data_IF_151775098206
#
_entry.id   IF_151775098206
#
_cell.length_a   1.000
_cell.length_b   1.000
_cell.length_c   1.000
_cell.angle_alpha   90.00
_cell.angle_beta   90.00
_cell.angle_gamma   90.00
#
_symmetry.space_group_name_H-M   'P 1'
#
loop_
_entity.id
_entity.type
_entity.pdbx_description
1 polymer ?
#
# COMPACT_ATOMS: atom_id res chain seq x y z
N UNK A 1 -23.60 -27.71 1.39
CA UNK A 1 -23.21 -27.36 2.74
C UNK A 1 -22.07 -26.82 2.79
N UNK A 2 -21.65 -26.00 3.33
CA UNK A 2 -20.44 -25.28 3.27
C UNK A 2 -19.14 -25.70 3.43
N UNK A 3 -18.06 -25.11 2.29
CA UNK A 3 -16.66 -24.53 2.62
C UNK A 3 -16.47 -23.76 1.67
N UNK A 4 -16.57 -22.47 2.05
CA UNK A 4 -16.06 -21.21 1.52
C UNK A 4 -14.47 -21.41 1.72
N UNK A 5 -13.76 -21.67 1.10
CA UNK A 5 -12.14 -21.86 1.27
C UNK A 5 -11.98 -20.36 1.52
N UNK A 6 -11.24 -20.07 2.78
CA UNK A 6 -10.81 -18.76 3.47
C UNK A 6 -10.21 -18.37 2.01
N UNK A 7 -10.63 -16.62 1.85
CA UNK A 7 -9.63 -16.34 0.98
C UNK A 7 -8.37 -16.01 1.69
N UNK A 8 -7.28 -16.42 1.39
CA UNK A 8 -6.00 -16.03 2.14
C UNK A 8 -5.86 -14.59 2.10
N UNK A 9 -6.06 -13.66 2.96
CA UNK A 9 -6.01 -11.99 3.08
C UNK A 9 -4.44 -11.77 2.24
N UNK A 10 -4.31 -11.22 1.80
CA UNK A 10 -2.60 -11.23 1.42
C UNK A 10 -1.86 -10.16 2.37
N UNK A 11 -0.92 -11.13 2.55
CA UNK A 11 -0.42 -10.30 4.03
C UNK A 11 0.53 -9.08 3.71
N UNK A 12 0.52 -8.26 2.07
CA UNK A 12 0.57 -7.02 2.43
C UNK A 12 -0.34 -6.49 1.46
N UNK A 13 -0.55 -5.24 2.13
CA UNK A 13 -1.36 -4.29 1.84
C UNK A 13 -0.75 -3.02 1.52
N UNK A 14 -0.61 -2.67 0.07
CA UNK A 14 0.15 -1.03 -0.17
C UNK A 14 -1.21 -0.03 -0.23
N UNK A 15 -1.01 1.16 0.57
CA UNK A 15 -1.33 2.15 0.46
C UNK A 15 -0.54 2.77 -0.55
N UNK A 16 -1.88 3.39 -1.37
CA UNK A 16 -1.17 4.31 -2.66
C UNK A 16 -2.68 5.62 -2.55
N UNK A 17 -1.51 6.61 -3.39
CA UNK A 17 -2.27 8.24 -4.43
C UNK A 17 -2.56 7.62 -5.58
N UNK A 18 -3.00 8.27 -6.22
CA UNK A 18 -3.36 8.33 -7.83
C UNK A 18 -2.00 7.91 -8.59
N UNK A 19 -2.03 6.73 -9.07
CA UNK A 19 -0.64 6.22 -9.52
C UNK A 19 -0.53 6.90 -11.08
N UNK A 20 -1.05 8.01 -11.37
CA UNK A 20 -0.86 8.58 -12.93
C UNK A 20 -0.40 9.67 -12.45
N UNK A 21 -0.46 10.36 -10.80
CA UNK A 21 0.28 11.79 -10.39
C UNK A 21 1.01 11.36 -9.11
N UNK A 22 1.24 9.90 -8.59
CA UNK A 22 1.76 9.90 -8.02
C UNK A 22 3.33 9.04 -8.32
N UNK A 23 4.64 9.36 -8.74
CA UNK A 23 5.60 8.25 -9.22
C UNK A 23 6.53 8.13 -8.20
N UNK A 24 5.87 8.14 -6.79
CA UNK A 24 6.65 7.86 -5.19
C UNK A 24 5.75 6.39 -5.62
N UNK A 25 4.10 6.41 -5.43
CA UNK A 25 3.35 5.41 -5.38
C UNK A 25 3.55 4.64 -6.15
N UNK A 26 3.59 5.07 -7.72
CA UNK A 26 3.61 3.56 -8.52
C UNK A 26 4.69 3.39 -8.69
N UNK A 27 6.05 3.53 -7.84
CA UNK A 27 7.32 2.71 -8.14
C UNK A 27 7.21 0.89 -7.04
N UNK A 28 6.78 1.57 -5.88
CA UNK A 28 6.67 0.24 -5.44
C UNK A 28 5.67 -0.40 -5.67
N UNK A 29 4.27 -0.27 -6.08
CA UNK A 29 3.66 -1.60 -7.11
C UNK A 29 3.72 -1.76 -8.24
N UNK A 30 5.08 -0.96 -9.06
CA UNK A 30 5.37 -1.52 -10.16
C UNK A 30 6.30 -2.68 -9.56
N UNK A 31 7.27 -2.07 -8.61
CA UNK A 31 8.26 -3.41 -8.50
C UNK A 31 7.01 -4.71 -7.79
N UNK A 32 6.01 -5.06 -6.79
CA UNK A 32 5.10 -5.71 -6.57
C UNK A 32 4.90 -6.54 -7.74
N UNK A 33 4.19 -5.68 -8.64
CA UNK A 33 3.89 -6.42 -9.62
C UNK A 33 4.72 -7.09 -10.69
N UNK A 34 5.81 -6.38 -10.96
CA UNK A 34 6.71 -7.04 -11.90
C UNK A 34 7.33 -8.64 -11.04
N UNK A 35 7.46 -8.38 -9.87
CA UNK A 35 7.89 -9.54 -8.90
C UNK A 35 6.66 -10.56 -8.22
N UNK A 36 5.48 -10.02 -8.90
CA UNK A 36 4.50 -11.15 -9.08
C UNK A 36 3.96 -11.57 -7.10
N UNK A 37 4.06 -10.42 -6.53
CA UNK A 37 4.22 -10.43 -5.00
C UNK A 37 2.53 -10.51 -5.44
N UNK A 38 1.95 -11.04 -4.39
CA UNK A 38 0.39 -10.70 -4.16
C UNK A 38 0.12 -9.55 -3.00
N UNK A 39 -0.54 -8.75 -3.26
CA UNK A 39 -0.95 -7.38 -2.44
C UNK A 39 -2.32 -7.03 -2.70
N UNK A 40 -3.10 -6.39 -1.68
CA UNK A 40 -4.15 -5.74 -1.53
C UNK A 40 -3.59 -3.88 -2.22
N UNK A 41 -4.71 -3.74 -2.55
CA UNK A 41 -4.31 -1.92 -2.93
C UNK A 41 -5.39 -1.37 -2.24
N UNK A 42 -4.56 -0.47 -1.40
CA UNK A 42 -5.66 0.80 -0.34
C UNK A 42 -5.35 1.92 -1.17
N UNK A 43 -6.37 2.44 -1.94
CA UNK A 43 -6.16 3.94 -2.36
C UNK A 43 -6.43 5.02 -1.27
N UNK A 44 -5.51 6.12 -1.32
CA UNK A 44 -6.01 6.90 -0.64
C UNK A 44 -6.33 8.17 -1.46
N UNK A 45 -7.70 9.08 -1.37
CA UNK A 45 -7.77 9.94 -2.28
C UNK A 45 -6.96 11.07 -1.55
N UNK A 46 -6.32 11.72 -1.81
CA UNK A 46 -5.70 12.95 -1.89
C UNK A 46 -6.24 14.10 -2.94
N UNK A 47 -5.46 15.13 -2.18
CA UNK A 47 -5.69 16.81 -2.56
C UNK A 47 -7.56 17.20 -2.61
N UNK A 48 -8.19 16.88 -1.45
CA UNK A 48 -9.39 17.12 -0.44
C UNK A 48 -9.26 17.39 0.97
N UNK A 49 -10.34 18.09 1.16
CA UNK A 49 -10.37 18.09 2.56
C UNK A 49 -10.08 17.40 3.58
N UNK A 50 -10.27 16.08 3.30
CA UNK A 50 -10.16 14.75 4.04
C UNK A 50 -9.05 13.94 3.86
N UNK A 51 -7.94 14.48 3.05
CA UNK A 51 -6.61 13.93 2.87
C UNK A 51 -5.76 13.80 3.93
N UNK A 52 -6.00 14.76 4.68
CA UNK A 52 -4.96 14.56 5.98
C UNK A 52 -5.83 13.54 7.35
N UNK A 53 -7.35 13.70 7.61
CA UNK A 53 -7.71 12.27 7.90
C UNK A 53 -7.57 11.08 7.31
N UNK A 54 -7.55 11.01 6.32
CA UNK A 54 -7.44 9.78 5.72
C UNK A 54 -6.07 9.26 5.71
N UNK A 55 -5.01 9.95 5.79
CA UNK A 55 -3.32 9.53 5.60
C UNK A 55 -3.54 8.94 6.96
N UNK A 56 -3.74 9.93 7.89
CA UNK A 56 -3.30 9.68 9.29
C UNK A 56 -4.02 8.01 10.30
N UNK A 57 -4.85 7.63 9.20
CA UNK A 57 -5.21 6.21 9.40
C UNK A 57 -4.06 5.22 9.36
N UNK A 58 -3.29 5.41 8.02
CA UNK A 58 -2.53 4.50 7.35
C UNK A 58 -0.97 4.97 7.21
N UNK A 59 -0.87 5.75 6.98
CA UNK A 59 0.69 6.66 7.61
C UNK A 59 0.97 7.43 9.01
N UNK A 60 2.37 7.04 9.24
CA UNK A 60 2.42 7.52 10.50
C UNK A 60 3.36 9.08 10.36
N UNK A 61 3.59 9.15 8.62
CA UNK A 61 4.30 10.54 8.28
C UNK A 61 3.38 11.58 7.17
N UNK A 62 2.20 11.35 7.54
CA UNK A 62 0.74 11.81 6.47
C UNK A 62 1.50 11.27 4.87
N UNK A 63 1.80 10.73 4.39
CA UNK A 63 2.62 10.41 2.89
C UNK A 63 1.94 9.06 2.70
N UNK A 64 1.76 8.90 1.04
CA UNK A 64 1.85 7.57 0.33
C UNK A 64 2.79 7.20 -0.27
N UNK A 65 3.55 6.75 -0.94
CA UNK A 65 3.75 4.88 -0.32
C UNK A 65 3.73 4.74 1.07
N UNK A 66 2.66 3.94 1.32
CA UNK A 66 2.91 3.00 3.18
C UNK A 66 2.48 1.48 2.64
N UNK A 67 3.12 0.82 2.89
CA UNK A 67 3.53 -0.97 3.08
C UNK A 67 2.86 -1.59 4.81
N UNK A 68 2.05 -2.04 4.58
CA UNK A 68 1.45 -2.92 5.77
C UNK A 68 2.11 -4.03 5.53
N UNK A 69 2.48 -4.85 6.19
CA UNK A 69 3.04 -6.64 6.10
C UNK A 69 2.37 -7.10 7.59
N UNK A 70 0.97 -7.31 7.79
CA UNK A 70 0.32 -7.91 8.72
C UNK A 70 0.58 -7.62 9.85
N UNK A 71 0.56 -6.02 10.45
CA UNK A 71 0.46 -4.87 10.84
C UNK A 71 1.90 -4.00 11.34
N UNK A 72 3.16 -4.86 10.81
CA UNK A 72 4.63 -3.89 9.98
C UNK A 72 4.20 -3.00 8.82
N UNK A 73 4.25 -1.45 9.61
CA UNK A 73 4.43 -0.41 9.17
C UNK A 73 6.08 -0.15 8.39
N UNK A 74 5.85 -0.27 7.08
CA UNK A 74 7.09 0.41 6.39
C UNK A 74 6.85 1.53 5.07
N UNK A 75 7.13 2.72 5.36
CA UNK A 75 7.37 3.81 4.66
C UNK A 75 8.20 4.68 3.74
N UNK A 76 8.49 5.27 2.63
CA UNK A 76 9.10 5.85 1.87
C UNK A 76 9.15 4.45 0.95
N UNK A 77 9.48 5.22 -0.45
CA UNK A 77 9.53 4.37 -1.40
C UNK A 77 10.99 3.26 -1.64
N UNK A 78 11.62 4.24 -1.13
CA UNK A 78 13.40 2.78 -1.41
C UNK A 78 13.00 2.33 0.19
N UNK A 79 12.41 2.32 1.38
CA UNK A 79 12.66 1.30 2.31
C UNK A 79 11.74 0.10 1.92
N UNK A 80 10.47 0.29 1.39
CA UNK A 80 9.43 -0.49 1.06
C UNK A 80 10.09 -1.27 -0.10
N UNK A 81 11.42 -0.61 -1.37
CA UNK A 81 12.15 -1.47 -2.09
C UNK A 81 12.96 -2.89 -1.52
N UNK A 82 13.31 -1.71 -0.75
CA UNK A 82 14.64 -2.72 0.24
C UNK A 82 14.21 -4.17 0.91
N UNK A 83 12.94 -3.27 1.36
CA UNK A 83 12.54 -4.69 2.80
C UNK A 83 11.56 -5.39 1.35
N UNK A 84 11.29 -5.61 0.07
CA UNK A 84 10.90 -6.52 -0.78
C UNK A 84 11.98 -6.92 -1.76
N UNK A 85 13.22 -7.04 -1.06
CA UNK A 85 14.48 -7.55 -1.92
C UNK A 85 15.06 -8.58 -1.00
#
# INVERSE_FOLDING_TARGET
MAVHAGRKMAEFTLYIGNKCFSSWSLRPWLAMRHLEIPFEEGFVRLRTPETFANLAKVSPTGQVPVLNHNGKIVWETLAILEYLA
#
